data_IF_256308477443
#
_entry.id   IF_256308477443
#
_cell.length_a   1.000
_cell.length_b   1.000
_cell.length_c   1.000
_cell.angle_alpha   90.00
_cell.angle_beta   90.00
_cell.angle_gamma   90.00
#
_symmetry.space_group_name_H-M   'P 1'
#
loop_
_entity.id
_entity.type
_entity.pdbx_description
1 polymer ?
#
# COMPACT_ATOMS: atom_id res chain seq x y z
N UNK A 1 47.36 -61.74 38.15
CA UNK A 1 47.51 -60.43 37.93
C UNK A 1 46.58 -59.95 36.60
N UNK A 2 45.45 -58.77 36.86
CA UNK A 2 44.77 -58.14 36.06
C UNK A 2 44.89 -56.87 36.08
N UNK A 3 45.00 -56.46 34.14
CA UNK A 3 45.43 -55.40 34.19
C UNK A 3 44.16 -54.15 34.47
N UNK A 4 43.94 -53.26 34.84
CA UNK A 4 42.95 -51.70 35.07
C UNK A 4 43.42 -51.11 34.21
N UNK A 5 42.72 -50.99 32.98
CA UNK A 5 42.82 -49.94 31.66
C UNK A 5 42.05 -48.50 32.58
N UNK A 6 42.78 -47.21 32.13
CA UNK A 6 41.88 -46.35 32.76
C UNK A 6 40.75 -45.31 32.13
N UNK A 7 39.93 -46.06 31.44
CA UNK A 7 38.61 -45.78 30.58
C UNK A 7 37.16 -46.83 31.22
N UNK A 8 37.62 -48.16 32.80
CA UNK A 8 36.87 -48.60 33.16
C UNK A 8 35.92 -47.53 34.66
N UNK A 9 36.38 -46.71 34.55
CA UNK A 9 35.76 -46.19 35.78
C UNK A 9 34.40 -45.01 35.49
N UNK A 10 33.02 -45.96 35.97
CA UNK A 10 31.64 -45.24 35.91
C UNK A 10 31.77 -43.96 36.58
N UNK A 11 31.51 -42.84 36.04
CA UNK A 11 31.33 -41.32 36.61
C UNK A 11 31.86 -40.34 35.96
N UNK A 12 32.05 -40.32 34.40
CA UNK A 12 32.15 -39.60 33.38
C UNK A 12 30.55 -39.29 32.79
N UNK A 13 30.09 -37.83 33.38
CA UNK A 13 28.99 -37.18 32.85
C UNK A 13 29.90 -37.00 31.64
N UNK A 14 29.80 -37.67 30.42
CA UNK A 14 30.26 -36.39 29.48
C UNK A 14 29.29 -35.40 28.74
N UNK A 15 29.87 -34.48 28.43
CA UNK A 15 29.06 -33.31 28.28
C UNK A 15 28.58 -33.47 26.79
N UNK A 16 27.32 -34.03 26.36
CA UNK A 16 26.97 -34.26 25.00
C UNK A 16 26.97 -32.63 24.48
N UNK A 17 27.23 -32.37 23.57
CA UNK A 17 27.87 -31.38 22.16
C UNK A 17 26.14 -30.98 22.09
N UNK A 18 25.20 -30.78 23.07
CA UNK A 18 23.85 -30.34 23.04
C UNK A 18 24.25 -28.78 22.77
N UNK A 19 24.40 -28.71 21.09
CA UNK A 19 23.93 -27.24 20.89
C UNK A 19 22.24 -26.79 21.66
N UNK A 20 22.75 -25.87 22.46
CA UNK A 20 21.44 -25.47 23.19
C UNK A 20 20.68 -24.85 22.12
N UNK A 21 19.55 -25.01 21.83
CA UNK A 21 18.66 -24.45 20.90
C UNK A 21 18.47 -23.40 21.66
N UNK A 22 18.32 -22.24 20.82
CA UNK A 22 18.59 -20.98 21.56
C UNK A 22 17.12 -20.48 20.92
N UNK A 23 16.37 -21.19 21.75
CA UNK A 23 15.04 -20.32 21.67
C UNK A 23 14.59 -18.67 22.34
N UNK A 24 15.62 -17.56 21.81
CA UNK A 24 15.28 -16.36 21.96
C UNK A 24 13.54 -15.65 21.52
N UNK A 25 13.00 -15.87 22.43
CA UNK A 25 11.37 -15.41 22.70
C UNK A 25 11.98 -14.39 23.40
N UNK A 26 11.28 -13.18 22.76
CA UNK A 26 11.31 -11.89 23.52
C UNK A 26 9.85 -12.06 24.25
N UNK A 27 10.42 -11.67 25.54
CA UNK A 27 9.56 -11.31 26.59
C UNK A 27 8.60 -10.00 26.07
N UNK A 28 7.01 -10.00 25.69
CA UNK A 28 6.71 -8.22 25.87
C UNK A 28 6.51 -7.98 26.73
N UNK A 29 6.88 -6.79 27.73
CA UNK A 29 6.28 -5.51 28.46
C UNK A 29 4.98 -5.86 28.61
N UNK A 30 4.42 -6.00 29.61
CA UNK A 30 3.07 -5.59 29.95
C UNK A 30 2.31 -4.33 29.72
N UNK A 31 1.92 -3.76 28.67
CA UNK A 31 1.41 -2.22 28.59
C UNK A 31 -0.24 -3.05 28.91
N UNK A 32 -0.95 -1.85 29.60
CA UNK A 32 -2.08 -2.36 29.94
C UNK A 32 -3.30 -2.11 28.86
N UNK A 33 -3.54 -3.03 28.08
CA UNK A 33 -4.88 -2.26 27.40
C UNK A 33 -6.03 -3.57 27.14
N UNK A 34 -6.91 -3.01 27.46
CA UNK A 34 -8.39 -3.65 26.92
C UNK A 34 -8.62 -4.93 26.58
N UNK A 35 -9.45 -6.05 27.02
CA UNK A 35 -10.45 -6.94 26.47
C UNK A 35 -10.45 -7.09 24.72
N UNK A 36 -10.29 -8.70 25.41
CA UNK A 36 -11.35 -9.53 24.39
C UNK A 36 -10.85 -9.75 22.53
N UNK A 37 -10.40 -10.32 22.33
CA UNK A 37 -11.13 -11.58 21.82
C UNK A 37 -9.94 -12.33 21.36
N UNK A 38 -10.47 -13.74 21.36
CA UNK A 38 -9.85 -15.71 21.13
C UNK A 38 -9.27 -15.60 19.95
N UNK A 39 -7.98 -16.45 20.30
CA UNK A 39 -7.07 -16.69 19.08
C UNK A 39 -7.61 -17.73 18.45
N UNK A 40 -8.65 -17.60 17.21
CA UNK A 40 -9.32 -18.40 16.72
C UNK A 40 -8.01 -18.02 15.46
N UNK A 41 -7.75 -19.43 14.53
CA UNK A 41 -6.86 -19.39 13.27
C UNK A 41 -7.00 -18.22 12.58
N UNK A 42 -5.58 -16.85 13.01
CA UNK A 42 -5.46 -15.55 12.06
C UNK A 42 -5.48 -16.08 10.72
N UNK A 43 -7.20 -16.41 10.31
CA UNK A 43 -6.61 -15.73 8.65
C UNK A 43 -6.24 -14.82 8.16
N UNK A 44 -5.37 -14.94 7.26
CA UNK A 44 -4.61 -13.74 6.84
C UNK A 44 -5.39 -12.20 6.44
N UNK A 45 -4.89 -11.28 6.94
CA UNK A 45 -5.33 -9.62 7.09
C UNK A 45 -6.88 -9.89 5.61
N UNK A 46 -7.38 -9.82 6.08
CA UNK A 46 -8.29 -9.07 4.47
C UNK A 46 -7.65 -8.05 3.94
N UNK A 47 -7.48 -7.43 2.40
CA UNK A 47 -7.28 -6.74 1.70
C UNK A 47 -8.00 -5.05 2.09
N UNK A 48 -7.77 -3.81 1.81
CA UNK A 48 -8.01 -2.86 2.46
C UNK A 48 -9.07 -2.33 1.29
N UNK A 49 -8.60 -3.19 0.10
CA UNK A 49 -9.87 -3.44 -1.26
C UNK A 49 -11.34 -4.01 -0.33
N UNK A 50 -11.08 -5.00 0.02
CA UNK A 50 -12.63 -6.08 0.64
C UNK A 50 -12.93 -5.61 1.77
N UNK A 51 -12.46 -5.07 2.27
CA UNK A 51 -13.26 -3.87 3.75
C UNK A 51 -13.67 -2.87 3.33
N UNK A 52 -13.00 -2.42 2.22
CA UNK A 52 -13.51 -1.15 1.61
C UNK A 52 -15.12 -1.51 0.83
N UNK A 53 -15.34 -2.43 0.11
CA UNK A 53 -16.24 -2.64 -0.14
C UNK A 53 -17.61 -3.29 0.46
N UNK A 54 -16.98 -4.22 1.65
CA UNK A 54 -17.40 -4.72 2.95
C UNK A 54 -18.53 -3.58 3.88
N UNK A 55 -18.07 -2.46 3.88
CA UNK A 55 -18.12 -1.77 4.74
C UNK A 55 -18.89 -0.73 4.07
N UNK A 56 -19.07 -0.65 2.31
CA UNK A 56 -19.89 0.12 1.54
C UNK A 56 -21.09 -1.21 1.32
N UNK A 57 -21.18 -2.46 1.13
CA UNK A 57 -22.22 -2.98 1.43
C UNK A 57 -23.01 -3.22 1.99
N UNK A 58 -23.06 -3.02 3.60
CA UNK A 58 -23.11 -2.75 5.04
C UNK A 58 -24.20 -1.67 5.02
N UNK A 59 -23.19 -0.86 4.54
CA UNK A 59 -24.41 0.47 4.56
C UNK A 59 -25.41 0.74 3.67
N UNK A 60 -25.21 -0.28 2.37
CA UNK A 60 -26.02 -0.15 1.32
C UNK A 60 -26.69 -0.78 1.72
N UNK A 61 -26.61 -2.02 2.45
CA UNK A 61 -27.83 -3.16 3.08
C UNK A 61 -28.48 -2.56 3.75
N UNK A 62 -27.77 -1.52 4.88
CA UNK A 62 -28.52 -0.93 6.03
C UNK A 62 -29.67 0.20 5.45
N UNK A 63 -29.40 0.78 4.22
CA UNK A 63 -30.42 1.44 3.69
C UNK A 63 -31.61 1.00 3.21
N UNK A 64 -31.41 -0.07 2.47
CA UNK A 64 -32.91 -1.61 1.86
C UNK A 64 -33.49 -1.70 2.99
N UNK A 65 -32.53 -2.21 4.19
CA UNK A 65 -33.16 -2.69 4.86
C UNK A 65 -34.45 -1.65 5.81
N UNK A 66 -34.14 0.23 6.06
CA UNK A 66 -34.43 0.95 6.17
C UNK A 66 -36.19 1.33 5.21
N UNK A 67 -36.37 0.79 3.90
CA UNK A 67 -36.74 0.94 3.35
C UNK A 67 -36.77 2.32 2.24
N UNK A 68 -35.38 2.35 2.27
CA UNK A 68 -34.59 3.42 1.50
C UNK A 68 -34.50 4.95 2.24
N UNK A 69 -34.90 5.33 3.42
CA UNK A 69 -34.85 6.32 3.81
C UNK A 69 -33.00 6.09 4.36
N UNK A 70 -32.76 7.62 3.66
CA UNK A 70 -31.44 8.00 3.76
C UNK A 70 -30.93 8.72 4.90
N UNK A 71 -29.85 8.69 5.36
CA UNK A 71 -29.92 9.21 7.10
C UNK A 71 -29.14 10.29 6.57
N UNK A 72 -28.48 11.37 7.10
CA UNK A 72 -27.23 12.33 6.74
C UNK A 72 -25.71 11.83 7.45
N UNK A 73 -24.70 12.07 6.33
CA UNK A 73 -23.80 11.58 6.72
C UNK A 73 -23.24 12.07 8.29
N UNK A 74 -22.81 11.41 9.25
CA UNK A 74 -22.76 12.07 10.50
C UNK A 74 -21.36 12.60 10.47
N UNK A 75 -20.30 12.76 9.45
CA UNK A 75 -19.33 13.56 8.89
C UNK A 75 -20.06 14.71 8.19
N UNK A 76 -21.13 14.72 8.04
CA UNK A 76 -21.53 15.90 7.42
C UNK A 76 -21.67 16.31 5.97
N UNK A 77 -21.02 15.24 5.38
CA UNK A 77 -21.02 15.17 3.74
C UNK A 77 -19.48 15.99 3.45
N UNK A 78 -19.13 16.29 2.36
CA UNK A 78 -18.38 16.32 1.81
C UNK A 78 -18.65 17.73 0.82
N UNK A 79 -18.50 18.90 0.90
CA UNK A 79 -18.49 20.05 0.29
C UNK A 79 -17.27 20.51 -0.30
N UNK A 80 -16.80 20.03 -1.35
CA UNK A 80 -15.71 20.30 -1.80
C UNK A 80 -14.96 21.69 -1.63
N UNK A 81 -15.33 22.81 -1.34
CA UNK A 81 -15.28 24.14 -0.94
C UNK A 81 -13.45 24.37 -1.99
N UNK A 82 -14.09 24.43 -3.38
CA UNK A 82 -13.03 24.37 -4.09
C UNK A 82 -11.56 23.70 -4.06
N UNK A 83 -11.60 22.32 -3.37
CA UNK A 83 -10.75 21.56 -3.39
C UNK A 83 -10.80 20.27 -4.48
N UNK A 84 -9.63 19.61 -5.02
CA UNK A 84 -9.98 18.92 -5.80
C UNK A 84 -9.99 17.21 -5.16
N UNK A 85 -10.84 16.87 -5.53
CA UNK A 85 -11.31 15.39 -4.75
C UNK A 85 -11.80 14.20 -6.07
N UNK A 86 -11.51 13.13 -5.81
CA UNK A 86 -11.68 11.85 -7.24
C UNK A 86 -13.13 11.86 -6.96
N UNK A 87 -14.06 11.94 -7.97
CA UNK A 87 -15.33 11.73 -8.69
C UNK A 87 -15.73 10.24 -8.11
N UNK A 88 -16.57 10.37 -7.46
CA UNK A 88 -17.10 9.02 -6.67
C UNK A 88 -17.35 7.95 -7.76
N UNK A 89 -17.34 7.13 -7.93
CA UNK A 89 -17.42 5.70 -9.17
C UNK A 89 -18.71 5.21 -8.71
N UNK A 90 -19.74 5.28 -7.57
CA UNK A 90 -21.16 5.12 -7.70
C UNK A 90 -21.75 5.88 -7.73
N UNK A 91 -21.30 7.10 -7.50
CA UNK A 91 -22.26 8.34 -7.86
C UNK A 91 -21.85 9.84 -8.56
N UNK A 92 -21.27 10.01 -9.47
CA UNK A 92 -21.24 11.22 -9.87
C UNK A 92 -21.91 12.54 -9.50
N UNK A 93 -22.98 12.07 -9.68
CA UNK A 93 -23.77 13.73 -9.13
C UNK A 93 -24.72 13.26 -8.97
N UNK A 94 -25.96 14.28 -8.16
CA UNK A 94 -27.48 14.19 -6.87
C UNK A 94 -28.04 14.38 -8.81
N UNK A 95 -28.36 13.47 -8.55
CA UNK A 95 -30.26 13.40 -9.55
C UNK A 95 -31.09 14.94 -9.32
N UNK A 96 -31.02 15.00 -7.73
CA UNK A 96 -32.14 16.42 -8.10
C UNK A 96 -31.26 17.24 -7.87
N UNK A 97 -30.19 17.97 -7.44
CA UNK A 97 -29.98 19.33 -7.55
C UNK A 97 -28.03 19.37 -8.37
N UNK A 98 -27.96 18.72 -9.09
CA UNK A 98 -26.98 18.16 -10.06
C UNK A 98 -25.20 18.54 -9.03
N UNK A 99 -25.50 18.37 -7.49
CA UNK A 99 -24.41 18.96 -7.09
C UNK A 99 -23.08 17.82 -7.84
N UNK A 100 -21.97 17.66 -8.04
CA UNK A 100 -21.07 16.49 -8.22
C UNK A 100 -20.25 15.91 -7.01
N UNK A 101 -20.80 14.69 -6.93
CA UNK A 101 -20.02 13.94 -5.27
C UNK A 101 -18.41 13.49 -5.65
N UNK A 102 -18.17 13.77 -5.03
CA UNK A 102 -16.41 13.17 -4.75
C UNK A 102 -16.39 11.40 -4.04
N UNK A 103 -15.51 10.73 -4.08
CA UNK A 103 -15.57 9.71 -3.11
C UNK A 103 -15.95 9.44 -1.63
N UNK A 104 -15.50 10.90 -0.90
CA UNK A 104 -16.04 10.89 0.29
C UNK A 104 -17.75 10.91 0.72
N UNK A 105 -18.56 11.35 -0.16
CA UNK A 105 -20.19 11.38 -0.10
C UNK A 105 -20.40 9.92 -0.94
N UNK A 106 -20.00 8.92 0.05
CA UNK A 106 -21.02 7.69 0.09
C UNK A 106 -22.18 7.68 -0.16
N UNK A 107 -22.71 6.68 -0.96
CA UNK A 107 -23.97 6.50 -2.03
C UNK A 107 -24.90 6.05 -0.75
N UNK A 108 -24.24 5.31 0.16
CA UNK A 108 -24.96 5.36 1.30
C UNK A 108 -26.11 6.23 2.63
N UNK A 109 -25.30 7.71 1.98
CA UNK A 109 -26.23 8.78 2.75
C UNK A 109 -27.10 9.73 1.85
N UNK A 110 -27.68 10.53 2.44
CA UNK A 110 -28.61 11.43 1.54
C UNK A 110 -27.55 12.43 1.22
N UNK A 111 -27.75 13.65 -0.03
CA UNK A 111 -26.89 14.80 -0.67
C UNK A 111 -26.83 15.54 0.46
N UNK A 112 -25.31 16.17 0.22
CA UNK A 112 -25.63 17.36 1.32
C UNK A 112 -25.76 18.55 1.13
N UNK A 113 -26.39 18.67 -0.01
CA UNK A 113 -26.75 20.05 -0.18
C UNK A 113 -28.35 20.18 -0.52
N UNK A 114 -29.20 18.73 -0.52
CA UNK A 114 -30.47 18.77 -0.44
C UNK A 114 -31.29 17.85 0.01
N UNK A 115 -30.53 16.89 0.72
CA UNK A 115 -30.43 15.89 1.59
C UNK A 115 -31.91 15.11 0.88
N UNK A 116 -32.08 15.13 -0.70
CA UNK A 116 -32.44 14.30 -1.36
C UNK A 116 -31.76 12.95 -1.28
N UNK A 117 -32.49 11.67 -1.64
CA UNK A 117 -31.95 10.09 -2.02
C UNK A 117 -31.14 10.73 -3.18
N UNK A 118 -30.11 10.04 -3.08
CA UNK A 118 -28.95 9.92 -4.09
C UNK A 118 -29.50 9.01 -5.42
N UNK A 119 -29.86 7.95 -5.07
CA UNK A 119 -30.53 7.15 -5.58
C UNK A 119 -31.78 6.19 -5.89
N UNK A 120 -32.37 6.17 -6.48
CA UNK A 120 -34.43 5.49 -6.59
C UNK A 120 -34.25 4.12 -6.14
N UNK A 121 -34.88 4.03 -5.34
CA UNK A 121 -35.19 2.50 -4.38
C UNK A 121 -34.55 1.58 -5.45
N UNK A 122 -34.85 0.68 -6.89
CA UNK A 122 -34.36 -0.08 -7.91
C UNK A 122 -33.21 0.14 -7.92
N UNK A 123 -32.26 1.67 -8.10
CA UNK A 123 -31.10 2.16 -8.22
C UNK A 123 -30.35 1.65 -7.28
N UNK A 124 -30.71 1.82 -5.95
CA UNK A 124 -29.91 1.30 -5.00
C UNK A 124 -29.88 -0.39 -4.97
N UNK A 125 -30.92 -1.12 -5.35
CA UNK A 125 -30.47 -2.76 -5.19
C UNK A 125 -29.91 -2.66 -6.32
N UNK A 126 -29.80 -2.29 -7.57
CA UNK A 126 -28.76 -2.75 -9.01
C UNK A 126 -27.34 -2.27 -8.26
N UNK A 127 -27.34 -0.97 -7.30
CA UNK A 127 -25.93 -0.75 -6.82
C UNK A 127 -25.24 -1.79 -5.62
N UNK A 128 -25.81 -2.56 -4.86
CA UNK A 128 -25.90 -3.23 -4.03
C UNK A 128 -25.35 -4.59 -4.83
N UNK A 129 -26.33 -4.76 -5.97
CA UNK A 129 -25.99 -5.85 -6.14
C UNK A 129 -24.57 -5.85 -7.39
N UNK A 130 -24.38 -4.99 -8.23
CA UNK A 130 -23.05 -3.99 -8.67
C UNK A 130 -21.63 -4.39 -7.59
N UNK A 131 -22.46 -3.73 -6.11
CA UNK A 131 -20.99 -4.10 -5.08
C UNK A 131 -20.61 -5.31 -4.67
N UNK A 132 -21.52 -6.37 -5.07
CA UNK A 132 -21.43 -7.59 -4.46
C UNK A 132 -20.75 -8.74 -5.85
N UNK A 133 -21.02 -8.29 -6.45
CA UNK A 133 -20.30 -8.99 -7.64
C UNK A 133 -18.77 -8.42 -7.83
N UNK A 134 -18.55 -7.08 -7.64
CA UNK A 134 -17.57 -6.64 -7.62
C UNK A 134 -16.48 -7.48 -6.40
N UNK A 135 -17.14 -7.86 -5.09
CA UNK A 135 -16.89 -7.91 -4.03
C UNK A 135 -16.29 -9.68 -4.37
N UNK A 136 -16.68 -10.29 -5.07
CA UNK A 136 -16.92 -11.62 -5.34
C UNK A 136 -15.57 -11.90 -6.46
N UNK A 137 -15.49 -10.53 -7.57
CA UNK A 137 -14.63 -10.72 -8.20
C UNK A 137 -12.82 -10.40 -7.18
N UNK A 138 -12.97 -9.59 -6.59
CA UNK A 138 -11.73 -9.25 -5.45
C UNK A 138 -11.34 -10.35 -5.04
N UNK A 139 -12.50 -11.38 -4.25
CA UNK A 139 -12.07 -11.83 -3.35
C UNK A 139 -11.59 -13.17 -4.30
N UNK A 140 -12.04 -13.47 -5.58
CA UNK A 140 -11.12 -14.60 -6.29
C UNK A 140 -9.72 -14.29 -6.41
N UNK A 141 -9.29 -12.72 -6.71
CA UNK A 141 -8.79 -12.72 -7.14
C UNK A 141 -7.57 -13.07 -5.90
N UNK A 142 -7.66 -12.77 -4.93
CA UNK A 142 -6.99 -12.76 -3.30
C UNK A 142 -6.96 -14.07 -3.27
N UNK A 143 -7.61 -14.95 -3.33
CA UNK A 143 -7.51 -16.46 -3.05
C UNK A 143 -6.24 -16.62 -4.29
N UNK A 144 -6.70 -16.80 -5.62
CA UNK A 144 -5.81 -16.72 -6.74
C UNK A 144 -4.32 -16.48 -6.44
N UNK A 145 -4.05 -15.36 -5.62
CA UNK A 145 -2.76 -14.59 -5.47
C UNK A 145 -2.13 -15.41 -4.52
N UNK A 146 -2.74 -15.78 -3.36
CA UNK A 146 -2.85 -16.55 -2.40
C UNK A 146 -2.13 -18.08 -2.94
N UNK A 147 -2.87 -18.77 -3.41
CA UNK A 147 -2.55 -19.80 -4.04
C UNK A 147 -1.36 -19.72 -4.95
N UNK A 148 -1.32 -18.82 -5.72
CA UNK A 148 0.13 -18.65 -6.66
C UNK A 148 1.54 -18.71 -5.70
N UNK A 149 1.03 -17.45 -4.38
CA UNK A 149 2.29 -17.22 -3.43
C UNK A 149 2.58 -18.59 -2.40
N UNK A 150 2.07 -19.62 -2.07
CA UNK A 150 2.07 -20.72 -1.48
C UNK A 150 3.27 -21.88 -2.96
N UNK A 151 2.11 -21.84 -3.98
CA UNK A 151 3.32 -22.52 -4.64
C UNK A 151 4.49 -21.94 -4.98
N UNK A 152 4.84 -20.60 -5.27
CA UNK A 152 6.06 -20.09 -5.46
C UNK A 152 6.80 -20.55 -4.15
N UNK A 153 6.54 -20.51 -2.85
CA UNK A 153 7.05 -20.63 -1.62
C UNK A 153 7.58 -22.18 -1.82
N UNK A 154 6.26 -23.09 -2.61
CA UNK A 154 6.62 -24.55 -2.20
C UNK A 154 7.93 -24.58 -3.94
N UNK A 155 8.22 -24.12 -4.44
CA UNK A 155 8.70 -24.17 -5.66
C UNK A 155 10.55 -23.72 -5.04
N UNK A 156 9.80 -22.51 -4.06
CA UNK A 156 11.87 -21.91 -3.89
C UNK A 156 12.38 -23.17 -2.99
N UNK A 157 11.27 -23.42 -2.14
CA UNK A 157 11.79 -24.28 -1.22
C UNK A 157 11.88 -25.92 -1.32
N UNK A 158 11.46 -26.21 -2.07
CA UNK A 158 11.65 -27.79 -3.21
C UNK A 158 12.47 -27.60 -4.39
N UNK A 159 12.40 -26.18 -4.68
CA UNK A 159 13.77 -26.64 -5.61
C UNK A 159 15.11 -26.42 -4.65
N UNK A 160 15.64 -28.13 -4.89
CA UNK A 160 17.01 -28.23 -4.65
C UNK A 160 17.48 -27.43 -5.51
N UNK A 161 18.85 -26.18 -4.94
CA UNK A 161 19.36 -25.46 -5.59
C UNK A 161 20.09 -26.37 -6.76
N UNK A 162 19.75 -26.38 -8.37
CA UNK A 162 19.84 -27.49 -9.52
C UNK A 162 21.27 -26.64 -9.81
N UNK A 163 22.60 -27.54 -9.16
CA UNK A 163 23.73 -26.91 -9.29
C UNK A 163 23.67 -27.25 -11.04
N UNK A 164 23.11 -26.33 -11.97
CA UNK A 164 23.23 -26.25 -13.80
C UNK A 164 24.25 -25.35 -13.72
N UNK A 165 25.29 -26.02 -14.49
CA UNK A 165 26.66 -25.28 -14.72
C UNK A 165 27.87 -25.12 -14.42
N UNK A 166 28.39 -25.73 -13.09
CA UNK A 166 29.84 -26.21 -13.12
C UNK A 166 30.65 -27.06 -13.15
N UNK A 167 30.36 -27.60 -13.73
CA UNK A 167 31.25 -29.16 -14.61
C UNK A 167 31.28 -28.78 -16.37
N UNK A 168 31.92 -28.45 -17.13
CA UNK A 168 32.59 -28.86 -18.42
C UNK A 168 32.03 -27.59 -19.29
N UNK A 169 32.77 -26.32 -18.89
CA UNK A 169 33.45 -25.74 -20.13
C UNK A 169 34.48 -25.94 -20.36
N UNK A 170 34.89 -27.25 -20.91
CA UNK A 170 36.75 -27.53 -21.87
C UNK A 170 36.19 -28.67 -22.61
N UNK A 171 36.38 -27.58 -23.89
CA UNK A 171 36.72 -28.42 -24.93
C UNK A 171 35.58 -28.89 -25.70
N UNK A 172 35.46 -28.38 -27.20
CA UNK A 172 35.71 -29.11 -28.19
C UNK A 172 33.96 -29.69 -28.52
N UNK A 173 32.62 -29.04 -29.24
CA UNK A 173 32.74 -29.69 -30.42
C UNK A 173 31.36 -29.03 -30.97
N UNK A 174 31.24 -28.52 -32.26
CA UNK A 174 30.23 -27.60 -32.97
C UNK A 174 29.13 -28.51 -33.18
N UNK A 175 28.31 -28.05 -32.73
CA UNK A 175 26.47 -27.66 -33.20
C UNK A 175 25.34 -27.17 -32.75
N UNK A 176 25.01 -26.85 -33.60
CA UNK A 176 23.55 -25.62 -34.31
C UNK A 176 22.53 -26.03 -33.83
N UNK A 177 21.75 -25.17 -32.63
CA UNK A 177 20.43 -25.04 -32.84
C UNK A 177 20.15 -23.77 -32.28
N UNK A 178 19.22 -23.22 -32.62
CA UNK A 178 18.78 -21.54 -32.45
C UNK A 178 17.90 -21.78 -31.68
N UNK A 179 17.86 -20.90 -30.44
CA UNK A 179 16.44 -20.62 -29.18
C UNK A 179 16.82 -20.99 -27.56
N UNK A 180 18.03 -20.48 -27.34
CA UNK A 180 18.53 -20.01 -26.05
C UNK A 180 18.75 -18.95 -25.56
N UNK A 181 16.75 -18.85 -24.85
CA UNK A 181 16.53 -17.45 -24.16
C UNK A 181 17.74 -17.00 -23.26
N UNK A 182 18.08 -15.85 -22.89
CA UNK A 182 19.61 -14.84 -23.00
C UNK A 182 19.55 -15.29 -21.33
N UNK A 183 20.78 -15.58 -20.86
CA UNK A 183 21.31 -15.63 -19.37
C UNK A 183 20.57 -13.99 -18.32
N UNK A 184 20.67 -14.41 -17.24
CA UNK A 184 19.93 -13.13 -16.44
C UNK A 184 21.29 -12.32 -16.26
N UNK A 185 21.10 -10.85 -15.79
CA UNK A 185 22.46 -10.23 -15.61
C UNK A 185 23.43 -10.76 -14.26
N UNK A 186 25.01 -11.21 -14.37
CA UNK A 186 25.33 -11.24 -13.41
C UNK A 186 25.19 -10.72 -12.56
N UNK A 187 25.17 -10.61 -10.94
CA UNK A 187 24.96 -9.84 -9.71
C UNK A 187 26.35 -10.60 -9.42
N UNK A 188 27.41 -9.24 -9.55
CA UNK A 188 28.69 -9.49 -8.85
C UNK A 188 28.94 -10.37 -7.45
N UNK A 189 28.72 -11.95 -7.58
CA UNK A 189 28.74 -12.39 -6.39
C UNK A 189 30.23 -12.47 -5.51
N UNK A 190 29.89 -11.91 -4.14
CA UNK A 190 31.20 -11.62 -3.22
C UNK A 190 31.56 -13.20 -2.67
N UNK A 191 32.57 -13.86 -3.71
CA UNK A 191 32.69 -15.04 -2.80
C UNK A 191 33.27 -15.03 -1.15
N UNK A 192 32.51 -15.38 -0.48
CA UNK A 192 33.03 -15.89 1.29
C UNK A 192 33.84 -16.91 1.37
N UNK A 193 35.29 -17.00 1.92
CA UNK A 193 35.72 -18.82 1.97
C UNK A 193 35.84 -18.40 3.44
N UNK A 194 35.19 -19.72 3.76
CA UNK A 194 35.70 -19.78 5.05
C UNK A 194 36.62 -20.79 5.33
N UNK A 195 38.08 -20.66 6.25
CA UNK A 195 38.58 -21.32 5.97
C UNK A 195 38.73 -21.81 7.45
N UNK A 196 39.01 -23.05 8.10
CA UNK A 196 39.22 -23.65 8.93
C UNK A 196 40.88 -24.19 9.74
N UNK A 197 41.17 -23.37 10.39
CA UNK A 197 42.52 -23.65 10.74
C UNK A 197 43.01 -25.50 11.43
N UNK A 198 43.35 -26.40 10.98
CA UNK A 198 43.01 -27.27 11.53
C UNK A 198 43.93 -27.16 13.00
N UNK A 199 44.56 -26.81 13.18
CA UNK A 199 45.95 -26.21 14.51
C UNK A 199 44.91 -25.65 15.15
N UNK A 200 43.93 -24.48 15.09
CA UNK A 200 43.94 -23.66 16.63
C UNK A 200 42.13 -24.10 15.83
N UNK A 201 41.57 -24.93 15.47
CA UNK A 201 39.82 -24.94 14.99
C UNK A 201 39.16 -23.98 14.98
N UNK A 202 39.66 -22.29 14.61
CA UNK A 202 38.88 -21.22 14.46
C UNK A 202 38.46 -21.14 13.01
N UNK A 203 37.40 -20.06 12.70
CA UNK A 203 37.00 -20.52 11.43
C UNK A 203 37.39 -18.67 11.03
N UNK A 204 37.90 -18.65 10.08
CA UNK A 204 38.33 -17.43 9.12
C UNK A 204 37.77 -17.43 8.55
N UNK A 205 36.70 -16.11 8.01
CA UNK A 205 35.82 -15.99 6.75
C UNK A 205 36.59 -14.44 5.61
N UNK A 206 37.29 -14.60 4.87
CA UNK A 206 37.86 -13.99 3.92
C UNK A 206 37.01 -13.90 2.58
N UNK A 207 36.13 -12.84 2.72
CA UNK A 207 35.48 -12.13 1.62
C UNK A 207 36.15 -11.43 0.67
N UNK A 208 36.23 -12.04 -0.18
CA UNK A 208 37.01 -11.49 -1.86
C UNK A 208 36.02 -10.89 -2.60
N UNK A 209 36.03 -9.18 -2.68
CA UNK A 209 35.62 -8.53 -3.51
C UNK A 209 36.29 -7.78 -4.45
N UNK A 210 36.07 -8.06 -6.08
CA UNK A 210 36.85 -7.87 -6.95
C UNK A 210 36.04 -6.30 -6.87
N UNK A 211 37.37 -5.38 -6.66
CA UNK A 211 36.78 -3.55 -6.66
C UNK A 211 37.03 -4.08 -8.57
N UNK A 212 35.93 -3.16 -9.34
CA UNK A 212 36.11 -2.49 -10.41
C UNK A 212 36.66 -0.79 -10.44
N UNK A 213 37.49 -0.84 -11.57
CA UNK A 213 38.68 -0.01 -11.65
C UNK A 213 37.45 1.13 -11.85
N UNK A 214 37.88 2.60 -11.15
CA UNK A 214 36.75 3.50 -11.14
C UNK A 214 37.45 4.27 -12.67
N UNK A 215 36.87 4.86 -13.29
CA UNK A 215 37.00 6.24 -14.40
C UNK A 215 36.77 7.26 -13.38
N UNK A 216 37.03 8.43 -13.54
CA UNK A 216 36.78 10.02 -13.06
C UNK A 216 35.65 10.58 -14.06
N UNK A 217 34.58 11.13 -13.31
CA UNK A 217 33.48 11.76 -13.86
C UNK A 217 34.14 13.63 -13.13
N UNK A 218 33.88 14.54 -14.43
CA UNK A 218 33.95 15.62 -14.38
C UNK A 218 33.14 16.60 -13.70
N UNK A 219 33.43 17.13 -12.52
CA UNK A 219 32.76 18.04 -11.65
C UNK A 219 31.47 18.71 -11.90
N UNK A 220 30.61 18.70 -11.31
CA UNK A 220 29.36 19.56 -11.20
C UNK A 220 28.76 20.37 -9.93
N UNK A 221 28.62 21.23 -9.40
CA UNK A 221 28.77 21.50 -8.00
C UNK A 221 26.97 21.29 -7.06
N UNK A 222 27.54 20.84 -5.77
CA UNK A 222 26.16 21.24 -4.89
C UNK A 222 24.98 20.86 -4.90
N UNK A 223 24.57 19.84 -4.00
CA UNK A 223 23.75 19.74 -2.44
C UNK A 223 23.26 19.39 -1.84
N UNK A 224 23.99 19.14 -0.72
CA UNK A 224 23.58 18.66 0.65
C UNK A 224 22.05 17.81 0.19
N UNK A 225 22.88 16.72 0.94
CA UNK A 225 21.97 15.23 1.47
C UNK A 225 21.33 14.98 2.92
N UNK A 226 20.56 15.43 3.57
CA UNK A 226 20.46 15.06 4.46
C UNK A 226 19.56 13.79 4.98
N UNK A 227 19.92 13.05 5.84
CA UNK A 227 19.35 11.69 6.31
C UNK A 227 18.00 11.70 6.10
N UNK A 228 17.92 9.85 5.61
CA UNK A 228 16.46 9.26 5.51
C UNK A 228 15.67 8.98 7.32
N UNK A 229 14.65 9.68 7.04
CA UNK A 229 13.78 9.60 8.13
C UNK A 229 13.00 8.63 7.69
N UNK A 230 11.99 7.50 7.97
CA UNK A 230 11.51 6.77 8.21
C UNK A 230 9.98 7.36 7.68
N UNK A 231 9.44 6.42 6.48
CA UNK A 231 8.20 6.94 5.97
C UNK A 231 6.58 6.70 7.07
N UNK A 232 6.55 7.94 7.80
CA UNK A 232 5.20 8.13 7.66
C UNK A 232 4.33 8.44 7.26
N UNK A 233 3.50 7.45 6.15
CA UNK A 233 2.63 8.07 5.47
C UNK A 233 1.27 7.20 5.58
N UNK A 234 0.61 8.30 5.41
CA UNK A 234 -1.15 8.22 5.84
C UNK A 234 -2.14 8.74 5.92
N UNK A 235 -2.06 10.06 6.50
CA UNK A 235 -2.46 10.64 6.74
C UNK A 235 -2.37 12.26 6.44
N UNK A 236 -3.54 12.82 5.36
CA UNK A 236 -3.06 14.11 4.51
C UNK A 236 -3.14 15.15 5.52
N UNK A 237 -1.64 16.12 5.86
CA UNK A 237 -1.93 17.33 6.58
C UNK A 237 -2.64 17.80 6.61
N UNK A 238 -3.58 18.45 7.77
CA UNK A 238 -4.67 19.04 8.04
C UNK A 238 -3.94 20.71 7.58
N UNK A 239 -4.24 20.93 6.68
CA UNK A 239 -3.82 22.55 5.66
C UNK A 239 -4.83 23.37 6.74
N UNK A 240 -3.63 25.03 7.43
CA UNK A 240 -4.17 26.08 8.53
C UNK A 240 -5.40 26.71 7.17
N UNK A 241 -6.21 27.14 8.00
CA UNK A 241 -7.04 28.16 7.17
C UNK A 241 -6.38 29.04 6.12
N UNK A 242 -7.09 29.73 5.43
CA UNK A 242 -6.33 30.38 4.31
C UNK A 242 -6.33 31.90 4.96
N UNK A 243 -5.13 32.43 4.91
CA UNK A 243 -5.44 33.88 5.60
C UNK A 243 -6.33 34.76 5.19
N UNK A 244 -6.81 35.54 6.47
CA UNK A 244 -8.05 36.71 6.55
C UNK A 244 -7.88 37.53 5.68
N UNK A 245 -6.55 38.11 4.84
CA UNK A 245 -6.73 39.33 4.03
C UNK A 245 -6.47 38.81 2.22
N UNK A 246 -6.94 38.97 1.49
CA UNK A 246 -6.62 39.01 0.22
C UNK A 246 -6.13 40.03 -0.15
N UNK A 247 -4.91 40.87 -0.82
CA UNK A 247 -4.44 42.07 -1.37
C UNK A 247 -5.37 42.17 -2.52
N UNK A 248 -6.57 42.66 -2.56
CA UNK A 248 -7.41 43.02 -3.66
C UNK A 248 -6.32 43.99 -4.69
N UNK A 249 -6.21 43.65 -5.57
CA UNK A 249 -5.14 44.07 -6.88
C UNK A 249 -6.20 45.47 -6.83
N UNK A 250 -5.14 46.72 -6.41
CA UNK A 250 -6.05 47.86 -7.48
C UNK A 250 -5.96 47.98 -8.62
N UNK A 251 -6.87 47.73 -9.47
CA UNK A 251 -7.08 47.70 -11.02
C UNK A 251 -6.83 49.19 -11.20
N UNK A 252 -5.88 49.65 -12.66
CA UNK A 252 -5.60 50.86 -13.13
C UNK A 252 -7.56 51.21 -13.47
N UNK A 253 -7.44 52.32 -13.30
CA UNK A 253 -9.16 52.99 -14.01
C UNK A 253 -9.53 52.90 -14.80
N UNK A 254 -8.07 52.88 -15.54
CA UNK A 254 -8.67 53.42 -17.59
C UNK A 254 -9.49 51.12 -17.82
N UNK A 255 -9.33 50.07 -17.17
CA UNK A 255 -10.32 49.30 -17.54
C UNK A 255 -11.75 49.27 -16.86
N UNK A 256 -12.01 50.20 -16.54
CA UNK A 256 -13.64 50.02 -16.27
C UNK A 256 -14.47 50.92 -16.88
N UNK A 257 -14.04 51.22 -18.72
CA UNK A 257 -15.07 51.38 -19.24
C UNK A 257 -15.02 50.59 -20.50
N UNK A 258 -14.37 49.74 -20.43
CA UNK A 258 -14.53 48.05 -20.99
C UNK A 258 -15.47 47.28 -20.97
N UNK A 259 -15.90 47.54 -19.59
CA UNK A 259 -16.89 46.79 -18.89
C UNK A 259 -17.68 47.60 -18.03
N UNK A 260 -18.84 48.14 -19.23
CA UNK A 260 -19.97 48.55 -18.78
C UNK A 260 -21.22 48.41 -17.22
N UNK A 261 -20.87 46.97 -17.40
CA UNK A 261 -21.46 46.04 -16.07
C UNK A 261 -20.64 45.69 -14.99
N UNK A 262 -19.42 46.53 -14.63
CA UNK A 262 -18.68 46.56 -13.33
C UNK A 262 -19.28 47.85 -12.49
N UNK A 263 -20.26 49.07 -12.89
CA UNK A 263 -20.33 49.71 -12.35
C UNK A 263 -22.07 50.18 -11.81
N UNK A 264 -22.53 49.09 -11.65
CA UNK A 264 -23.68 48.60 -11.08
C UNK A 264 -23.96 48.71 -9.34
N UNK A 265 -23.54 49.81 -9.57
CA UNK A 265 -23.64 50.82 -7.75
C UNK A 265 -24.77 51.62 -8.01
N UNK A 266 -25.33 52.41 -9.23
CA UNK A 266 -26.33 53.21 -9.05
C UNK A 266 -27.81 52.52 -9.25
N UNK A 267 -28.88 52.93 -8.52
CA UNK A 267 -30.33 52.17 -8.75
C UNK A 267 -30.89 51.95 -10.25
N UNK A 268 -30.74 50.70 -10.63
CA UNK A 268 -30.92 50.67 -11.96
C UNK A 268 -32.38 50.47 -11.76
N UNK A 269 -33.15 51.02 -12.58
CA UNK A 269 -35.06 51.09 -12.73
C UNK A 269 -35.17 50.16 -13.85
N UNK A 270 -35.92 48.68 -13.62
CA UNK A 270 -36.21 48.39 -14.34
C UNK A 270 -37.58 49.05 -15.33
N UNK A 271 -37.61 49.50 -16.80
CA UNK A 271 -38.21 49.65 -17.75
C UNK A 271 -38.89 48.48 -18.24
N UNK A 272 -40.37 48.50 -18.31
CA UNK A 272 -41.37 47.56 -18.66
C UNK A 272 -41.36 47.47 -20.17
N UNK A 273 -40.96 46.79 -21.28
CA UNK A 273 -41.07 47.16 -22.58
C UNK A 273 -42.64 47.07 -23.05
N UNK A 274 -43.97 46.65 -21.87
CA UNK A 274 -45.06 46.86 -21.95
C UNK A 274 -45.67 48.44 -22.27
N UNK A 275 -44.61 49.23 -21.94
CA UNK A 275 -44.69 51.01 -22.16
C UNK A 275 -44.02 51.32 -23.04
N UNK A 276 -43.67 51.05 -24.45
CA UNK A 276 -43.31 51.34 -25.57
C UNK A 276 -44.40 51.21 -26.61
#
# INVERSE_FOLDING_TARGET
MSYKTAWSKSGGSLPSDRIPSRTTTPKPKSTKASRSNTPGAASPPKSKEVLRLEILRDGLQAVVSRGGVLGTDPKGGCFCQARSHVISTYNSACMQCGLPLCMLNLPNYACPSCVSPLHSEPALHALLAQVLDELDVVLRKEEDARRQAEDERKRIQGSFPTLAAATTASSDSLVNLPGGLAPPPQQQQAHKVLSLNAKTKRVTVASYTKKPRATPPPSGPGSRAESPTEWDEGLPARIHGPPREIPLPQAPARTLEARPWFNAREDVTYVDPARL
#
